data_IF_046797878366
#
_entry.id   IF_046797878366
#
_cell.length_a   1.000
_cell.length_b   1.000
_cell.length_c   1.000
_cell.angle_alpha   90.00
_cell.angle_beta   90.00
_cell.angle_gamma   90.00
#
_symmetry.space_group_name_H-M   'P 1'
#
loop_
_entity.id
_entity.type
_entity.pdbx_description
1 polymer ?
#
# COMPACT_ATOMS: atom_id res chain seq x y z
N UNK A 1 -23.66 -6.02 -9.12
CA UNK A 1 -22.21 -6.56 -8.70
C UNK A 1 -21.31 -5.71 -8.45
N UNK A 2 -20.77 -5.83 -7.15
CA UNK A 2 -18.97 -5.25 -7.00
C UNK A 2 -18.43 -5.46 -8.03
N UNK A 3 -18.10 -5.03 -8.88
CA UNK A 3 -17.02 -5.17 -9.85
C UNK A 3 -15.63 -6.00 -9.15
N UNK A 4 -15.30 -7.15 -9.18
CA UNK A 4 -13.98 -7.60 -9.00
C UNK A 4 -12.61 -6.87 -8.71
N UNK A 5 -12.65 -5.90 -9.94
CA UNK A 5 -11.85 -5.25 -10.50
C UNK A 5 -11.68 -4.36 -9.09
N UNK A 6 -12.72 -3.29 -8.20
CA UNK A 6 -12.25 -2.51 -7.53
C UNK A 6 -11.41 -2.96 -5.95
N UNK A 7 -11.90 -4.65 -5.81
CA UNK A 7 -11.30 -5.05 -4.49
C UNK A 7 -9.99 -5.62 -4.83
N UNK A 8 -9.47 -5.97 -6.10
CA UNK A 8 -8.43 -6.46 -6.91
C UNK A 8 -7.46 -5.55 -6.69
N UNK A 9 -7.55 -4.34 -7.10
CA UNK A 9 -7.04 -2.75 -7.45
C UNK A 9 -6.32 -2.74 -5.87
N UNK A 10 -7.25 -2.85 -5.15
CA UNK A 10 -6.27 -2.49 -3.76
C UNK A 10 -5.84 -3.63 -3.34
N UNK A 11 -6.04 -4.36 -3.22
CA UNK A 11 -5.33 -5.67 -2.77
C UNK A 11 -3.66 -6.16 -3.12
N UNK A 12 -3.77 -5.69 -4.47
CA UNK A 12 -2.83 -5.95 -5.57
C UNK A 12 -1.22 -4.98 -4.46
N UNK A 13 -1.92 -3.54 -4.57
CA UNK A 13 -0.83 -2.22 -3.90
C UNK A 13 -0.92 -2.51 -2.30
N UNK A 14 -1.68 -2.58 -1.93
CA UNK A 14 -1.70 -3.46 -0.13
C UNK A 14 -0.27 -5.12 -0.18
N UNK A 15 -0.65 -5.66 -1.12
CA UNK A 15 0.04 -7.09 -0.57
C UNK A 15 1.62 -6.78 -1.33
N UNK A 16 1.78 -5.30 -2.32
CA UNK A 16 3.16 -4.89 -2.72
C UNK A 16 3.92 -4.37 -1.92
N UNK A 17 2.89 -3.86 -0.70
CA UNK A 17 3.66 -2.74 0.21
C UNK A 17 3.90 -3.77 1.82
N UNK A 18 3.45 -5.02 1.96
CA UNK A 18 3.59 -5.88 2.87
C UNK A 18 4.74 -6.48 2.52
N UNK A 19 5.07 -7.29 1.31
CA UNK A 19 6.09 -7.63 0.85
C UNK A 19 7.25 -6.64 0.81
N UNK A 20 7.26 -5.14 0.90
CA UNK A 20 8.42 -4.64 0.73
C UNK A 20 8.44 -3.69 2.25
N UNK A 21 7.90 -4.18 3.45
CA UNK A 21 8.02 -4.17 4.31
C UNK A 21 8.74 -5.10 5.22
N UNK A 22 8.18 -6.73 4.74
CA UNK A 22 9.31 -7.78 4.86
C UNK A 22 10.69 -7.87 4.44
N UNK A 23 10.62 -7.12 3.49
CA UNK A 23 11.94 -7.02 2.57
C UNK A 23 13.16 -6.23 3.29
N UNK A 24 11.81 -4.54 3.65
CA UNK A 24 12.50 -3.77 4.36
C UNK A 24 13.09 -4.39 6.00
N UNK A 25 12.67 -5.11 6.60
CA UNK A 25 12.34 -5.37 8.03
C UNK A 25 13.63 -6.80 7.78
N UNK A 26 13.86 -7.47 6.58
CA UNK A 26 14.86 -8.38 6.71
C UNK A 26 16.64 -7.52 6.46
N UNK A 27 16.35 -6.58 5.62
CA UNK A 27 17.24 -5.66 5.77
C UNK A 27 17.45 -4.77 6.95
N UNK A 28 16.80 -5.18 7.81
CA UNK A 28 16.59 -3.85 8.90
C UNK A 28 17.91 -3.01 9.20
N UNK A 29 18.96 -3.82 9.56
CA UNK A 29 20.28 -3.54 10.29
C UNK A 29 21.03 -2.37 9.13
N UNK A 30 20.82 -2.38 7.94
CA UNK A 30 21.05 -1.79 6.74
C UNK A 30 20.18 -0.46 6.68
N UNK A 31 20.86 1.16 6.05
CA UNK A 31 19.90 1.75 6.49
C UNK A 31 18.97 1.91 4.91
N UNK A 32 19.38 0.49 3.69
CA UNK A 32 18.49 0.65 2.78
C UNK A 32 17.17 -0.42 3.67
N UNK A 33 17.38 -1.38 4.17
CA UNK A 33 16.22 -1.90 5.16
C UNK A 33 15.01 -1.15 5.59
N UNK A 34 15.90 0.15 6.29
CA UNK A 34 15.18 1.19 6.78
C UNK A 34 13.74 2.32 5.74
N UNK A 35 15.12 2.15 4.80
CA UNK A 35 14.43 2.91 3.84
C UNK A 35 13.52 2.12 3.09
N UNK A 36 13.99 0.64 2.60
CA UNK A 36 12.61 0.06 2.32
C UNK A 36 11.54 -0.13 3.06
N UNK A 37 11.33 0.29 4.65
CA UNK A 37 10.09 -0.04 5.00
C UNK A 37 9.76 0.83 5.55
N UNK A 38 10.18 2.47 5.19
CA UNK A 38 9.64 3.93 5.20
C UNK A 38 8.58 3.81 3.47
N UNK A 39 9.06 3.23 2.34
CA UNK A 39 8.36 3.30 0.99
C UNK A 39 7.51 2.04 0.95
N UNK A 40 7.27 1.17 1.97
CA UNK A 40 6.41 -0.15 2.13
C UNK A 40 5.42 0.69 2.78
N UNK A 41 5.70 1.69 4.15
CA UNK A 41 4.50 1.90 4.73
C UNK A 41 4.07 3.30 3.90
N UNK A 42 4.54 3.92 3.49
CA UNK A 42 3.89 5.15 2.67
C UNK A 42 3.35 4.56 1.04
N UNK A 43 3.08 3.23 0.84
CA UNK A 43 2.75 2.59 -0.06
C UNK A 43 1.44 2.28 0.51
N UNK A 44 1.34 1.94 1.26
CA UNK A 44 0.41 1.01 2.21
C UNK A 44 -0.96 2.73 2.41
N UNK A 45 -0.36 3.73 2.84
CA UNK A 45 -0.99 5.12 3.24
C UNK A 45 -1.57 5.53 1.94
N UNK A 46 -0.95 5.87 0.90
CA UNK A 46 -0.93 6.60 -0.43
C UNK A 46 -2.49 5.77 -0.90
N UNK A 47 -2.31 4.54 -0.74
CA UNK A 47 -3.22 3.15 -1.14
C UNK A 47 -4.78 3.54 -0.46
N UNK A 48 -4.35 3.35 1.17
CA UNK A 48 -5.76 3.89 1.86
C UNK A 48 -5.92 5.77 1.22
N UNK A 49 -5.38 6.40 1.36
CA UNK A 49 -5.51 8.14 1.34
C UNK A 49 -6.70 7.67 -0.34
N UNK A 50 -5.73 7.06 -0.93
CA UNK A 50 -6.91 7.22 -2.44
C UNK A 50 -8.06 6.57 -3.11
N UNK A 51 -8.23 5.77 -1.94
CA UNK A 51 -9.38 4.91 -1.66
C UNK A 51 -10.43 5.90 -0.68
N UNK A 52 -10.12 6.56 0.15
CA UNK A 52 -10.76 7.63 0.95
C UNK A 52 -11.27 8.48 -0.20
N UNK A 53 -10.69 9.68 -0.87
CA UNK A 53 -10.37 10.55 -1.60
C UNK A 53 -11.35 10.11 -2.75
N UNK A 54 -11.53 8.69 -3.19
CA UNK A 54 -12.42 8.07 -4.79
C UNK A 54 -13.68 7.94 -3.77
N UNK A 55 -13.88 7.14 -2.39
CA UNK A 55 -15.26 7.75 -2.16
C UNK A 55 -15.85 8.37 -1.78
N UNK A 56 -14.94 9.31 -1.12
CA UNK A 56 -15.59 10.91 -1.40
C UNK A 56 -15.87 11.48 -2.71
N UNK A 57 -15.15 11.19 -3.55
CA UNK A 57 -15.69 11.78 -4.88
C UNK A 57 -16.52 11.72 -5.71
N UNK A 58 -16.69 9.90 -5.19
CA UNK A 58 -18.04 9.19 -5.99
C UNK A 58 -19.20 9.64 -4.91
N UNK A 59 -19.36 10.22 -4.07
CA UNK A 59 -20.33 10.82 -3.00
C UNK A 59 -20.71 12.45 -3.34
N UNK A 60 -20.28 12.94 -4.18
CA UNK A 60 -20.65 13.95 -4.77
C UNK A 60 -21.29 14.10 -5.97
#
# INVERSE_FOLDING_TARGET
MISMSSFNAMLVPIIAGMILLAIGFNFRDKNVGVFAMWIGMLLILLTVLFRIMAKLNESS
#
